data_IF_016966011150
#
_entry.id   IF_016966011150
#
_cell.length_a   1.000
_cell.length_b   1.000
_cell.length_c   1.000
_cell.angle_alpha   90.00
_cell.angle_beta   90.00
_cell.angle_gamma   90.00
#
_symmetry.space_group_name_H-M   'P 1'
#
loop_
_entity.id
_entity.type
_entity.pdbx_description
1 polymer ?
#
# COMPACT_ATOMS: atom_id res chain seq x y z
N UNK A 1 -12.36 -9.68 -3.07
CA UNK A 1 -11.46 -9.02 -3.85
C UNK A 1 -11.17 -7.58 -3.97
N UNK A 2 -10.85 -6.99 -3.43
CA UNK A 2 -10.21 -5.78 -4.24
C UNK A 2 -9.18 -5.22 -4.23
N UNK A 3 -8.24 -4.49 -5.02
CA UNK A 3 -7.06 -4.38 -5.67
C UNK A 3 -6.96 -2.45 -5.57
N UNK A 4 -5.67 -2.29 -5.19
CA UNK A 4 -5.74 -0.65 -5.07
C UNK A 4 -4.08 -0.62 -5.33
N UNK A 5 -4.10 0.80 -6.18
CA UNK A 5 -2.96 1.39 -6.17
C UNK A 5 -2.30 1.73 -5.15
N UNK A 6 -0.94 1.96 -4.13
CA UNK A 6 -0.68 2.53 -3.07
C UNK A 6 0.60 3.16 -3.21
N UNK A 7 0.62 4.06 -2.75
CA UNK A 7 2.33 4.30 -1.90
C UNK A 7 2.67 5.51 -2.69
N UNK A 8 4.56 5.35 -3.20
CA UNK A 8 4.80 6.25 -4.01
C UNK A 8 4.64 6.38 -5.35
N UNK A 9 3.82 5.56 -6.32
CA UNK A 9 3.23 5.99 -7.20
C UNK A 9 2.20 6.72 -7.58
N UNK A 10 1.46 6.60 -6.66
CA UNK A 10 0.12 7.71 -5.97
C UNK A 10 0.60 9.62 -5.98
N UNK A 11 2.11 9.17 -4.64
CA UNK A 11 2.70 10.39 -4.55
C UNK A 11 3.34 11.25 -6.04
N UNK A 12 4.10 10.17 -6.66
CA UNK A 12 4.75 10.62 -7.92
C UNK A 12 3.73 11.29 -8.94
N UNK A 13 2.29 10.39 -9.22
CA UNK A 13 1.55 11.54 -9.74
C UNK A 13 1.02 12.41 -9.76
N UNK A 14 0.93 12.87 -7.99
CA UNK A 14 0.20 14.27 -7.63
C UNK A 14 1.09 15.12 -7.62
N UNK A 15 2.15 14.81 -7.78
CA UNK A 15 3.53 15.57 -7.77
C UNK A 15 3.60 15.88 -9.63
N UNK A 16 3.26 14.76 -10.29
CA UNK A 16 3.45 15.19 -11.46
C UNK A 16 4.84 14.54 -12.49
N UNK A 17 5.43 13.58 -11.28
CA UNK A 17 6.37 13.11 -11.37
C UNK A 17 6.24 11.73 -12.47
N UNK A 18 6.96 11.18 -13.34
CA UNK A 18 6.75 9.83 -14.04
C UNK A 18 7.28 8.72 -12.57
N UNK A 19 6.44 8.14 -12.49
CA UNK A 19 6.57 6.80 -11.70
C UNK A 19 6.95 5.56 -12.21
N UNK A 20 8.02 4.57 -11.69
CA UNK A 20 8.46 3.09 -12.86
C UNK A 20 7.90 1.89 -11.88
N UNK A 21 7.73 2.37 -11.10
CA UNK A 21 7.70 1.38 -9.91
C UNK A 21 6.09 1.52 -9.34
N UNK A 22 5.16 0.34 -9.36
CA UNK A 22 3.60 0.27 -8.64
C UNK A 22 3.53 -0.76 -8.06
N UNK A 23 3.15 -0.37 -6.76
CA UNK A 23 2.99 -1.53 -5.70
C UNK A 23 1.31 -1.34 -5.89
N UNK A 24 0.90 -2.53 -5.62
CA UNK A 24 -0.86 -2.92 -5.60
C UNK A 24 -0.91 -3.64 -3.89
N UNK A 25 -2.23 -3.32 -3.62
CA UNK A 25 -2.14 -3.97 -2.21
C UNK A 25 -3.96 -4.65 -2.39
N UNK A 26 -3.63 -5.59 -1.65
CA UNK A 26 -5.32 -6.52 -2.09
C UNK A 26 -5.61 -6.52 -0.84
N UNK A 27 -7.13 -6.45 -1.31
CA UNK A 27 -8.31 -6.52 -0.12
C UNK A 27 -9.09 -7.59 0.01
N UNK A 28 -8.96 -8.32 1.09
CA UNK A 28 -9.99 -9.34 0.73
C UNK A 28 -9.67 -10.86 0.20
N UNK A 29 -8.70 -11.13 0.30
CA UNK A 29 -8.12 -12.39 -0.29
C UNK A 29 -7.72 -13.58 0.68
N UNK A 30 -7.16 -14.49 0.39
CA UNK A 30 -6.27 -15.47 0.91
C UNK A 30 -5.03 -16.03 0.52
N UNK A 31 -3.83 -16.36 0.86
CA UNK A 31 -2.79 -16.52 -0.17
C UNK A 31 -3.36 -17.78 -1.66
N UNK A 32 -4.18 -18.40 -1.18
CA UNK A 32 -5.03 -19.15 -1.67
C UNK A 32 -5.73 -19.00 -2.67
N UNK A 33 -6.29 -17.97 -2.96
CA UNK A 33 -6.87 -17.54 -3.67
C UNK A 33 -5.83 -16.23 -4.73
N UNK A 34 -4.91 -16.23 -4.49
CA UNK A 34 -3.70 -15.55 -5.36
C UNK A 34 -2.80 -16.61 -5.63
N UNK A 35 -2.81 -17.82 -5.50
CA UNK A 35 -1.94 -18.30 -5.76
C UNK A 35 -2.98 -19.81 -7.40
N UNK A 36 -4.35 -19.48 -6.94
CA UNK A 36 -5.22 -20.06 -8.41
C UNK A 36 -5.26 -18.82 -9.27
N UNK A 37 -4.82 -17.95 -9.10
CA UNK A 37 -4.78 -16.72 -10.32
C UNK A 37 -3.48 -16.52 -10.54
N UNK A 38 -2.79 -17.44 -9.92
CA UNK A 38 -1.24 -17.96 -10.81
C UNK A 38 -0.08 -16.71 -10.60
N UNK A 39 -0.53 -16.21 -9.29
CA UNK A 39 0.33 -14.98 -8.39
C UNK A 39 1.62 -16.15 -8.22
N UNK A 40 2.76 -15.08 -8.07
CA UNK A 40 3.90 -16.19 -7.33
C UNK A 40 4.25 -15.62 -5.96
N UNK A 41 4.32 -15.97 -5.06
CA UNK A 41 4.22 -15.63 -3.66
C UNK A 41 6.40 -15.52 -3.84
N UNK A 42 6.57 -14.05 -2.93
CA UNK A 42 7.79 -13.55 -2.71
C UNK A 42 7.85 -13.17 -1.06
N UNK A 43 9.10 -13.11 -0.94
CA UNK A 43 9.31 -13.55 0.46
C UNK A 43 9.15 -14.09 1.42
N UNK A 44 9.81 -14.07 2.72
CA UNK A 44 9.59 -14.80 3.79
C UNK A 44 8.48 -14.45 4.64
N UNK A 45 8.32 -13.37 5.09
CA UNK A 45 8.18 -12.49 6.14
C UNK A 45 6.42 -12.00 5.50
N UNK A 46 6.26 -11.82 4.72
CA UNK A 46 5.20 -10.70 4.30
C UNK A 46 4.56 -11.71 2.96
N UNK A 47 2.97 -11.71 3.26
CA UNK A 47 2.14 -12.19 2.08
C UNK A 47 2.51 -11.03 0.57
N UNK A 48 3.41 -11.02 0.21
CA UNK A 48 3.64 -10.06 -1.46
C UNK A 48 3.58 -11.20 -2.26
N UNK A 49 3.09 -11.25 -3.40
CA UNK A 49 3.03 -11.88 -4.71
C UNK A 49 3.51 -11.16 -5.98
N UNK A 50 4.14 -11.79 -7.00
CA UNK A 50 4.49 -11.00 -8.02
C UNK A 50 3.05 -11.23 -9.00
N UNK A 51 3.04 -10.46 -9.92
CA UNK A 51 1.40 -10.55 -10.95
C UNK A 51 2.33 -11.73 -11.95
N UNK A 52 1.68 -12.45 -12.65
CA UNK A 52 2.22 -13.56 -13.75
C UNK A 52 2.41 -12.96 -14.67
N UNK A 53 1.86 -11.84 -15.48
CA UNK A 53 2.41 -10.91 -16.78
C UNK A 53 2.93 -10.09 -16.21
N UNK A 54 2.88 -8.86 -15.54
CA UNK A 54 3.69 -8.24 -15.50
C UNK A 54 4.69 -7.82 -14.16
N UNK A 55 4.79 -8.77 -13.93
CA UNK A 55 5.88 -8.95 -12.42
C UNK A 55 5.88 -8.14 -11.42
N UNK A 56 4.46 -7.47 -11.57
CA UNK A 56 4.47 -6.09 -10.19
C UNK A 56 3.93 -6.70 -9.01
N UNK A 57 4.51 -5.97 -8.08
CA UNK A 57 4.25 -6.50 -6.77
C UNK A 57 2.65 -6.50 -6.22
N UNK A 58 2.16 -7.36 -5.51
CA UNK A 58 0.90 -7.25 -4.65
C UNK A 58 0.78 -7.98 -3.65
N UNK A 59 0.74 -7.10 -2.68
CA UNK A 59 0.60 -7.42 -0.95
C UNK A 59 -0.55 -7.59 -0.29
N UNK A 60 -0.79 -8.13 0.22
CA UNK A 60 -2.15 -8.49 0.83
C UNK A 60 -2.58 -7.84 1.90
N UNK A 61 -3.23 -7.33 2.10
CA UNK A 61 -3.60 -6.05 3.15
C UNK A 61 -3.32 -6.64 5.32
N UNK A 62 -2.47 -5.93 5.53
CA UNK A 62 -2.21 -6.36 6.64
C UNK A 62 -2.16 -5.49 7.87
N UNK A 63 -1.86 -5.88 9.34
CA UNK A 63 -1.75 -5.41 10.20
C UNK A 63 -0.59 -5.68 10.88
N UNK A 64 0.11 -4.99 11.39
CA UNK A 64 1.70 -5.03 11.91
C UNK A 64 1.36 -4.61 13.70
N UNK A 65 1.90 -5.31 14.61
CA UNK A 65 1.67 -5.35 15.97
C UNK A 65 3.06 -5.63 16.61
N UNK A 66 3.88 -4.21 17.67
CA UNK A 66 5.10 -4.36 17.85
C UNK A 66 4.80 -5.44 18.97
N UNK A 67 5.77 -6.90 18.80
CA UNK A 67 5.64 -7.65 19.86
C UNK A 67 6.50 -7.78 20.92
N UNK A 68 7.95 -7.04 20.42
CA UNK A 68 9.07 -7.05 20.42
C UNK A 68 10.30 -6.15 20.35
N UNK A 69 10.88 -5.73 21.40
CA UNK A 69 11.59 -4.14 20.80
C UNK A 69 12.38 -4.22 19.41
N UNK A 70 13.12 -3.34 18.57
CA UNK A 70 13.53 -3.54 17.24
C UNK A 70 12.13 -4.00 16.36
N UNK A 71 12.99 -3.62 15.06
CA UNK A 71 12.33 -3.53 13.83
C UNK A 71 11.68 -5.44 13.08
N UNK A 72 12.22 -6.13 14.21
CA UNK A 72 11.99 -7.88 13.86
C UNK A 72 11.01 -7.91 15.16
N UNK A 73 10.44 -7.22 15.93
CA UNK A 73 9.56 -7.02 17.42
C UNK A 73 8.27 -7.25 16.43
N UNK A 74 8.07 -7.69 15.24
CA UNK A 74 6.34 -6.74 15.00
C UNK A 74 5.75 -8.48 14.55
N UNK A 75 4.26 -8.55 14.76
CA UNK A 75 3.21 -9.57 14.56
C UNK A 75 3.22 -9.13 13.20
N UNK A 76 2.49 -9.90 12.15
CA UNK A 76 1.89 -9.61 10.90
C UNK A 76 0.85 -10.56 11.06
N UNK A 77 -0.30 -10.02 10.72
CA UNK A 77 -1.43 -10.37 10.52
C UNK A 77 -2.17 -9.65 9.54
N UNK A 78 -1.88 -10.81 8.46
CA UNK A 78 -2.68 -10.63 7.06
C UNK A 78 -4.20 -11.71 6.98
N UNK A 79 -4.88 -11.22 6.96
CA UNK A 79 -6.40 -11.99 6.49
C UNK A 79 -7.32 -11.19 5.50
N UNK A 80 -8.35 -11.89 5.30
CA UNK A 80 -9.85 -11.48 4.55
C UNK A 80 -9.83 -9.82 5.20
N UNK A 81 -10.12 -10.09 6.35
CA UNK A 81 -10.86 -9.40 7.61
C UNK A 81 -10.01 -8.10 7.88
N UNK A 82 -8.54 -8.02 7.30
CA UNK A 82 -8.12 -6.68 7.17
C UNK A 82 -8.95 -5.33 6.26
N UNK A 83 -8.93 -4.55 6.40
CA UNK A 83 -9.24 -3.49 6.02
C UNK A 83 -7.97 -2.27 5.25
N UNK A 84 -8.87 -1.80 3.79
CA UNK A 84 -7.69 -0.80 3.52
C UNK A 84 -7.31 0.10 4.49
N UNK A 85 -8.22 1.03 6.13
CA UNK A 85 -7.65 1.52 6.18
C UNK A 85 -6.33 1.15 7.27
N UNK A 86 -7.07 -0.38 7.59
CA UNK A 86 -5.91 -0.41 8.76
C UNK A 86 -4.74 -0.54 7.84
N UNK A 87 -4.26 -1.28 6.66
CA UNK A 87 -3.39 -1.40 6.19
C UNK A 87 -2.48 -0.06 6.41
N UNK A 88 -3.72 0.89 5.72
CA UNK A 88 -2.72 2.42 5.25
C UNK A 88 -2.46 3.09 6.54
N UNK A 89 -2.82 2.68 7.75
CA UNK A 89 -2.61 3.00 9.44
C UNK A 89 -1.19 2.83 9.60
N UNK A 90 -0.52 1.66 9.24
CA UNK A 90 0.28 0.81 9.70
C UNK A 90 1.34 1.68 9.17
N UNK A 91 1.43 2.30 8.04
CA UNK A 91 2.74 2.78 7.36
C UNK A 91 2.92 3.98 7.57
N UNK A 92 4.63 4.52 7.28
CA UNK A 92 5.12 5.45 7.62
C UNK A 92 4.54 6.75 7.71
N UNK A 93 4.82 7.41 6.43
CA UNK A 93 4.16 8.70 6.25
C UNK A 93 3.03 8.85 5.76
N UNK A 94 2.26 9.75 5.94
CA UNK A 94 0.87 10.42 5.41
C UNK A 94 0.96 10.42 3.89
N UNK A 95 1.85 10.92 3.19
CA UNK A 95 1.92 11.36 1.97
C UNK A 95 1.98 9.71 0.61
N UNK A 96 2.23 8.65 1.98
CA UNK A 96 2.68 7.50 1.18
C UNK A 96 1.32 6.43 1.72
N UNK A 97 0.60 7.20 2.39
CA UNK A 97 -0.58 5.98 3.16
C UNK A 97 -2.43 6.70 1.63
N UNK A 98 -1.97 6.98 0.63
CA UNK A 98 -3.15 7.10 0.17
C UNK A 98 -2.97 5.94 -1.09
N UNK A 99 -4.31 5.83 -1.43
CA UNK A 99 -4.66 4.27 -2.20
C UNK A 99 -5.56 5.17 -3.17
N UNK A 100 -5.39 4.12 -4.52
CA UNK A 100 -6.26 4.46 -5.56
C UNK A 100 -6.85 3.06 -5.75
N UNK A 101 -8.55 2.93 -6.23
CA UNK A 101 -8.83 1.71 -6.89
C UNK A 101 -8.25 1.53 -7.91
N UNK A 102 -7.68 0.16 -8.22
CA UNK A 102 -7.21 -0.42 -9.50
C UNK A 102 -7.80 -0.09 -10.73
N UNK A 103 -8.79 -0.15 -11.00
CA UNK A 103 -9.92 0.18 -12.23
C UNK A 103 -9.83 1.49 -12.68
N UNK A 104 -8.97 2.38 -11.81
CA UNK A 104 -8.71 4.08 -12.33
C UNK A 104 -7.25 4.12 -12.80
N UNK A 105 -6.72 3.52 -12.23
CA UNK A 105 -5.24 3.24 -12.41
C UNK A 105 -4.80 2.68 -13.72
N UNK A 106 -4.57 3.33 -15.23
CA UNK A 106 -4.37 2.66 -16.23
C UNK A 106 -2.88 2.52 -16.66
N UNK A 107 -2.26 1.94 -17.66
CA UNK A 107 -1.05 1.49 -18.31
C UNK A 107 -0.17 2.55 -17.32
N UNK A 108 1.20 2.14 -17.20
CA UNK A 108 2.17 2.73 -16.66
C UNK A 108 1.96 4.49 -16.86
N UNK A 109 2.10 5.19 -15.99
CA UNK A 109 1.67 6.48 -15.14
C UNK A 109 0.73 7.27 -15.97
N UNK A 110 -0.55 6.28 -16.52
CA UNK A 110 -1.55 6.79 -16.76
C UNK A 110 -2.74 6.93 -16.27
N UNK A 111 -3.34 8.10 -15.65
CA UNK A 111 -4.44 7.78 -14.27
C UNK A 111 -5.89 8.49 -15.39
N UNK A 112 -6.79 7.96 -14.91
CA UNK A 112 -7.84 8.23 -15.13
C UNK A 112 -8.41 10.12 -14.99
N UNK A 113 -9.17 10.61 -16.05
CA UNK A 113 -9.76 11.81 -15.80
C UNK A 113 -10.18 11.87 -14.19
N UNK A 114 -9.93 12.95 -13.54
CA UNK A 114 -10.16 12.82 -11.98
C UNK A 114 -10.34 11.85 -11.27
N UNK A 115 -9.23 10.90 -11.35
CA UNK A 115 -8.66 10.01 -10.29
C UNK A 115 -8.66 10.34 -8.66
N UNK A 116 -8.80 11.94 -8.93
CA UNK A 116 -8.17 12.46 -7.30
C UNK A 116 -8.90 12.42 -6.38
N UNK A 117 -10.44 12.69 -7.11
CA UNK A 117 -11.82 11.78 -6.67
C UNK A 117 -12.04 10.73 -5.93
N UNK A 118 -11.23 9.80 -6.38
CA UNK A 118 -11.48 8.41 -5.99
C UNK A 118 -10.33 7.99 -5.40
N UNK A 119 -9.31 8.93 -4.80
CA UNK A 119 -7.87 8.72 -3.46
C UNK A 119 -9.06 8.15 -2.76
N UNK A 120 -8.08 7.40 -1.58
CA UNK A 120 -8.71 6.83 -0.72
C UNK A 120 -7.96 7.29 0.25
N UNK A 121 -7.65 8.20 1.53
CA UNK A 121 -6.89 9.40 1.74
C UNK A 121 -7.19 9.69 3.36
N UNK A 122 -7.24 8.56 4.34
CA UNK A 122 -7.55 8.73 5.45
C UNK A 122 -6.79 9.60 6.82
N UNK A 123 -5.62 9.76 6.32
CA UNK A 123 -4.57 10.64 6.73
C UNK A 123 -4.43 11.71 6.49
N UNK A 124 -5.14 12.43 5.37
CA UNK A 124 -5.03 13.63 4.77
C UNK A 124 -3.18 13.80 4.13
N UNK A 125 -3.03 12.48 3.53
CA UNK A 125 -1.54 13.01 2.81
C UNK A 125 -1.44 13.53 1.67
N UNK A 126 -2.24 13.99 1.01
CA UNK A 126 -2.82 15.05 -0.01
C UNK A 126 -2.60 16.49 0.47
N UNK A 127 -3.06 16.82 1.26
CA UNK A 127 -2.99 17.82 2.05
C UNK A 127 -1.30 18.25 2.70
N UNK A 128 -1.11 17.69 3.41
CA UNK A 128 0.35 17.16 3.76
C UNK A 128 1.68 17.47 2.56
N UNK A 129 0.98 16.70 1.58
CA UNK A 129 2.16 16.43 0.02
C UNK A 129 2.10 18.59 -0.33
N UNK A 130 0.92 18.61 -0.55
CA UNK A 130 0.57 20.20 -0.86
C UNK A 130 1.18 20.62 -0.23
N UNK A 131 1.55 20.97 1.35
CA UNK A 131 2.02 21.35 2.44
C UNK A 131 3.44 21.70 2.36
N UNK A 132 4.28 20.49 1.46
CA UNK A 132 5.48 19.86 1.78
C UNK A 132 5.90 19.48 3.28
N UNK A 133 5.10 18.85 3.77
CA UNK A 133 4.67 18.01 5.41
C UNK A 133 5.32 16.71 5.50
N UNK A 134 6.32 16.62 6.10
CA UNK A 134 6.78 14.82 6.57
C UNK A 134 5.93 14.77 7.57
N UNK A 135 4.75 13.84 7.52
CA UNK A 135 3.75 13.26 8.70
C UNK A 135 3.76 12.28 9.08
N UNK A 136 4.41 11.35 10.53
CA UNK A 136 4.47 10.21 10.06
C UNK A 136 2.44 9.82 10.78
N UNK A 137 2.07 8.54 9.73
CA UNK A 137 1.04 8.34 9.99
C UNK A 137 -0.20 8.21 11.38
N UNK A 138 0.67 7.29 12.14
CA UNK A 138 0.53 6.91 13.68
C UNK A 138 1.99 7.17 14.41
N UNK A 139 1.30 6.89 15.90
CA UNK A 139 2.46 6.48 16.83
C UNK A 139 3.19 5.90 16.24
N UNK A 140 2.99 4.60 15.71
CA UNK A 140 3.42 3.32 15.42
C UNK A 140 4.89 3.69 15.06
N UNK A 141 5.14 4.49 13.81
CA UNK A 141 6.24 5.11 13.75
C UNK A 141 7.33 5.45 14.55
N UNK A 142 6.85 5.93 15.49
CA UNK A 142 7.81 6.07 16.48
C UNK A 142 8.47 5.14 17.18
N UNK A 143 7.82 3.83 17.01
CA UNK A 143 8.06 2.94 17.79
C UNK A 143 9.09 1.64 17.08
N UNK A 144 9.26 2.01 15.50
CA UNK A 144 10.56 1.49 15.00
C UNK A 144 11.07 2.73 13.98
N UNK A 145 11.96 3.63 14.72
CA UNK A 145 12.58 4.55 13.68
C UNK A 145 13.02 4.18 12.25
N UNK A 146 13.60 2.88 12.01
CA UNK A 146 13.60 2.14 10.86
C UNK A 146 12.96 1.79 10.11
N UNK A 147 11.72 2.10 9.92
CA UNK A 147 10.17 1.65 9.46
C UNK A 147 10.39 2.34 8.03
#
# INVERSE_FOLDING_TARGET
MQTYLVGGAIRDALLGRPTSDRDWLVVGATPQEMAAKRFVPVGRDFPVFLHPETHEEYALARTERKSAPGYRGFTIHASPDVTLEQDLARRDLTINSIALPAELAGAAGQFGLNFEAALVDPFDGRRDLQHKVLRHVTDAFREDPVR
#
